data_IF_992831706698
#
_entry.id   IF_992831706698
#
_cell.length_a   1.000
_cell.length_b   1.000
_cell.length_c   1.000
_cell.angle_alpha   90.00
_cell.angle_beta   90.00
_cell.angle_gamma   90.00
#
_symmetry.space_group_name_H-M   'P 1'
#
loop_
_entity.id
_entity.type
_entity.pdbx_description
1 polymer ?
#
# COMPACT_ATOMS: atom_id res chain seq x y z
N UNK A 1 -9.62 -46.38 -38.74
CA UNK A 1 -9.06 -46.55 -37.76
C UNK A 1 -7.39 -45.93 -37.76
N UNK A 2 -7.03 -45.12 -37.19
CA UNK A 2 -7.00 -44.62 -35.82
C UNK A 2 -6.32 -43.15 -36.32
N UNK A 3 -7.42 -41.64 -36.09
CA UNK A 3 -7.39 -40.55 -35.81
C UNK A 3 -7.15 -40.45 -34.45
N UNK A 4 -5.73 -40.56 -33.66
CA UNK A 4 -5.61 -40.70 -32.07
C UNK A 4 -5.05 -39.48 -32.00
N UNK A 5 -5.99 -38.81 -31.25
CA UNK A 5 -5.30 -37.60 -30.62
C UNK A 5 -4.52 -37.66 -29.77
N UNK A 6 -3.00 -37.27 -30.14
CA UNK A 6 -2.56 -37.13 -28.88
C UNK A 6 -3.29 -35.83 -27.26
N UNK A 7 -4.21 -36.50 -26.74
CA UNK A 7 -4.28 -36.36 -25.50
C UNK A 7 -3.14 -35.90 -24.73
N UNK A 8 -2.18 -34.83 -24.95
CA UNK A 8 -1.08 -34.76 -24.21
C UNK A 8 -1.37 -34.11 -22.84
N UNK A 9 -1.40 -35.47 -21.65
CA UNK A 9 -2.10 -34.57 -20.33
C UNK A 9 -1.06 -33.48 -20.07
N UNK A 10 -2.10 -32.45 -19.75
CA UNK A 10 -1.50 -31.36 -18.89
C UNK A 10 -0.74 -31.64 -17.93
N UNK A 11 0.46 -31.29 -17.47
CA UNK A 11 1.05 -31.44 -16.36
C UNK A 11 0.21 -30.47 -15.57
N UNK A 12 0.27 -31.26 -14.25
CA UNK A 12 -0.61 -30.13 -12.87
C UNK A 12 0.05 -28.74 -12.88
N UNK A 13 -0.27 -27.58 -13.51
CA UNK A 13 0.27 -26.43 -13.14
C UNK A 13 -0.32 -24.99 -14.43
N UNK A 14 -0.36 -24.25 -14.05
CA UNK A 14 -0.78 -23.03 -14.86
C UNK A 14 0.44 -22.91 -15.74
N UNK A 15 0.27 -22.61 -17.16
CA UNK A 15 1.05 -22.55 -17.97
C UNK A 15 1.62 -21.08 -18.13
N UNK A 16 2.93 -20.62 -18.15
CA UNK A 16 3.42 -19.35 -18.35
C UNK A 16 2.80 -18.70 -18.70
N UNK A 17 1.99 -18.85 -19.64
CA UNK A 17 0.90 -17.75 -20.34
C UNK A 17 0.16 -17.40 -19.66
N UNK A 18 -0.73 -18.26 -18.85
CA UNK A 18 -1.70 -18.63 -18.01
C UNK A 18 -1.05 -17.78 -17.05
N UNK A 19 0.20 -18.18 -16.01
CA UNK A 19 0.75 -17.35 -15.20
C UNK A 19 0.67 -15.63 -15.55
N UNK A 20 1.39 -15.45 -16.52
CA UNK A 20 1.45 -13.85 -17.26
C UNK A 20 -0.17 -13.12 -17.27
N UNK A 21 -0.75 -14.37 -17.93
CA UNK A 21 -2.18 -13.44 -18.08
C UNK A 21 -3.37 -13.03 -16.94
N UNK A 22 -2.51 -14.32 -15.70
CA UNK A 22 -3.15 -13.43 -14.32
C UNK A 22 -2.53 -12.56 -13.69
N UNK A 23 -1.34 -12.42 -13.92
CA UNK A 23 -0.53 -11.71 -12.91
C UNK A 23 -0.86 -10.09 -13.94
N UNK A 24 -1.06 -10.01 -15.06
CA UNK A 24 -1.09 -9.03 -15.85
C UNK A 24 -2.78 -8.31 -15.70
N UNK A 25 -3.64 -9.05 -14.93
CA UNK A 25 -5.15 -8.51 -14.49
C UNK A 25 -4.62 -8.09 -13.13
N UNK A 26 -3.99 -7.84 -12.24
CA UNK A 26 -3.38 -8.08 -10.92
C UNK A 26 -2.80 -6.12 -11.09
N UNK A 27 -2.78 -6.09 -11.83
CA UNK A 27 -2.24 -4.68 -11.79
C UNK A 27 -3.41 -3.98 -12.03
N UNK A 28 -3.51 -2.60 -10.92
CA UNK A 28 -4.80 -1.71 -11.11
C UNK A 28 -4.59 -0.75 -12.10
N UNK A 29 -5.48 -1.40 -12.98
CA UNK A 29 -5.64 0.28 -14.64
C UNK A 29 -6.45 1.09 -14.63
N UNK A 30 -7.73 1.05 -13.20
CA UNK A 30 -8.81 2.04 -13.20
C UNK A 30 -8.26 3.23 -13.25
N UNK A 31 -9.04 4.39 -13.42
CA UNK A 31 -8.80 6.02 -13.13
C UNK A 31 -8.81 6.01 -11.62
N UNK A 32 -7.30 6.41 -11.27
CA UNK A 32 -7.31 7.16 -9.98
C UNK A 32 -8.22 8.06 -9.89
N UNK A 33 -8.47 8.04 -8.12
CA UNK A 33 -9.17 9.03 -7.40
C UNK A 33 -8.36 9.91 -5.89
N UNK A 34 -8.68 11.51 -6.32
CA UNK A 34 -8.05 12.14 -5.03
C UNK A 34 -9.10 11.62 -3.92
N UNK A 35 -8.59 10.99 -2.87
CA UNK A 35 -9.24 10.96 -1.38
C UNK A 35 -9.30 11.70 -0.52
N UNK A 36 -8.05 12.27 -0.31
CA UNK A 36 -7.84 13.65 0.77
C UNK A 36 -6.53 14.65 0.00
N UNK A 37 -6.82 15.28 0.49
CA UNK A 37 -5.80 16.90 0.08
C UNK A 37 -4.95 17.59 1.57
N UNK A 38 -3.71 17.50 1.20
CA UNK A 38 -3.37 17.83 1.97
C UNK A 38 -2.38 19.63 1.88
N UNK A 39 -2.21 20.67 2.58
CA UNK A 39 -1.32 21.53 2.66
C UNK A 39 -0.44 21.55 2.45
N UNK A 40 0.65 19.94 2.41
CA UNK A 40 1.81 19.84 1.99
C UNK A 40 2.29 18.63 1.75
N UNK A 41 3.24 18.32 1.35
CA UNK A 41 3.58 17.10 0.18
C UNK A 41 3.42 15.65 0.69
N UNK A 42 3.14 15.04 0.19
CA UNK A 42 3.05 13.23 0.85
C UNK A 42 4.58 12.73 0.23
N UNK A 43 5.33 12.04 0.77
CA UNK A 43 6.45 11.05 0.55
C UNK A 43 6.15 9.36 0.68
N UNK A 44 5.37 8.90 1.73
CA UNK A 44 5.27 7.73 1.90
C UNK A 44 3.94 7.40 2.24
N UNK A 45 3.71 6.18 2.34
CA UNK A 45 2.63 5.42 3.05
C UNK A 45 2.43 3.64 2.79
N UNK A 46 1.66 3.72 3.28
CA UNK A 46 1.18 2.05 3.62
C UNK A 46 -0.19 1.31 4.13
N UNK A 47 -0.58 0.50 3.73
CA UNK A 47 -1.58 -0.19 4.21
C UNK A 47 -1.59 -1.04 5.41
N UNK A 48 -2.23 -1.12 6.45
CA UNK A 48 -2.36 -2.22 7.26
C UNK A 48 -2.03 -3.80 6.78
N UNK A 49 -1.66 -4.59 7.29
CA UNK A 49 -1.86 -5.97 6.25
C UNK A 49 -3.50 -6.55 6.36
N UNK A 50 -4.16 -5.63 6.81
CA UNK A 50 -5.54 -6.25 6.63
C UNK A 50 -6.49 -4.76 6.01
N UNK A 51 -5.79 -4.21 5.27
CA UNK A 51 -6.19 -3.42 4.58
C UNK A 51 -6.91 -1.97 4.68
N UNK A 52 -7.24 -2.81 6.33
CA UNK A 52 -8.52 -1.52 6.73
C UNK A 52 -7.46 0.02 7.46
N UNK A 53 -6.58 -0.24 7.54
CA UNK A 53 -5.93 1.47 8.23
C UNK A 53 -5.27 1.99 6.31
N UNK A 54 -4.65 2.79 6.62
CA UNK A 54 -3.97 3.95 5.78
C UNK A 54 -3.32 4.51 6.37
N UNK A 55 -2.10 4.77 6.17
CA UNK A 55 -1.13 5.40 6.96
C UNK A 55 -0.49 6.10 6.08
N UNK A 56 -0.24 7.31 6.28
CA UNK A 56 0.90 8.17 4.94
C UNK A 56 1.68 9.42 6.17
N UNK A 57 3.07 9.48 5.10
CA UNK A 57 4.16 10.54 6.06
C UNK A 57 4.11 11.93 4.89
N UNK A 58 3.92 12.83 5.80
CA UNK A 58 4.15 14.14 5.42
C UNK A 58 5.33 15.21 5.29
N UNK A 59 5.17 15.90 4.58
CA UNK A 59 6.84 17.16 4.58
C UNK A 59 6.16 18.07 5.87
N UNK A 60 4.95 18.13 6.50
CA UNK A 60 5.08 19.15 7.87
C UNK A 60 4.91 18.15 9.29
N UNK A 61 5.61 16.93 9.17
CA UNK A 61 5.95 16.32 10.40
C UNK A 61 5.36 15.44 10.88
N UNK A 62 4.06 15.50 9.83
CA UNK A 62 2.51 14.72 10.35
C UNK A 62 2.73 13.27 10.08
N UNK A 63 2.50 12.14 10.67
CA UNK A 63 1.96 10.92 10.18
C UNK A 63 0.43 11.14 10.32
N UNK A 64 -0.30 10.74 9.33
CA UNK A 64 -1.79 10.82 8.98
C UNK A 64 -2.31 9.24 8.94
N UNK A 65 -3.90 9.02 9.76
CA UNK A 65 -4.03 7.74 9.95
C UNK A 65 -5.34 7.32 8.90
N UNK A 66 -5.55 7.05 8.25
CA UNK A 66 -7.51 6.97 7.82
C UNK A 66 -7.74 5.50 7.96
N UNK A 67 -8.96 5.52 8.35
CA UNK A 67 -9.63 4.46 7.95
C UNK A 67 -10.31 4.05 6.35
N UNK A 68 -9.49 3.24 6.13
CA UNK A 68 -10.08 2.64 4.91
C UNK A 68 -10.98 2.04 4.86
N UNK A 69 -11.38 1.36 5.65
CA UNK A 69 -13.19 0.88 5.70
C UNK A 69 -14.10 1.94 5.37
N UNK A 70 -13.63 2.95 5.78
CA UNK A 70 -14.99 4.28 5.75
C UNK A 70 -15.02 4.43 4.16
N UNK A 71 -16.65 3.95 3.75
CA UNK A 71 -16.51 4.44 1.83
C UNK A 71 -16.97 5.41 1.58
N UNK A 72 -16.59 6.57 1.97
CA UNK A 72 -17.28 8.17 2.13
C UNK A 72 -15.93 8.53 0.81
N UNK A 73 -16.80 9.69 0.34
CA UNK A 73 -16.16 9.83 -1.12
C UNK A 73 -14.81 10.87 -0.73
N UNK A 74 -14.84 11.00 0.20
CA UNK A 74 -13.54 11.89 0.88
C UNK A 74 -12.88 10.69 2.16
N UNK A 75 -11.33 10.47 2.41
CA UNK A 75 -10.83 9.54 3.51
C UNK A 75 -11.01 11.12 4.93
N UNK A 76 -11.40 10.70 5.71
CA UNK A 76 -10.95 11.68 6.84
C UNK A 76 -9.78 11.37 7.87
N UNK A 77 -9.21 11.89 8.52
CA UNK A 77 -7.97 11.55 8.90
C UNK A 77 -8.64 10.78 10.52
N UNK A 78 -8.30 9.27 10.64
CA UNK A 78 -8.54 8.86 12.13
C UNK A 78 -7.73 9.79 12.90
N UNK A 79 -6.63 9.57 12.68
CA UNK A 79 -5.45 10.13 13.23
C UNK A 79 -4.46 10.84 12.64
N UNK A 80 -4.06 11.87 13.79
CA UNK A 80 -3.09 12.43 13.25
C UNK A 80 -1.91 12.45 14.06
N UNK A 81 -0.62 11.82 13.74
CA UNK A 81 0.70 11.74 14.61
C UNK A 81 1.33 12.85 14.51
N UNK A 82 2.20 13.66 15.34
CA UNK A 82 3.20 14.63 15.01
C UNK A 82 4.53 13.91 15.05
N UNK A 83 4.95 14.03 14.40
CA UNK A 83 6.62 13.01 14.77
C UNK A 83 7.62 13.91 15.23
N UNK A 84 8.79 13.70 15.68
CA UNK A 84 9.69 13.90 16.67
C UNK A 84 11.35 13.80 15.81
N UNK A 85 11.87 14.82 16.32
CA UNK A 85 13.30 14.78 15.59
C UNK A 85 13.71 14.72 14.35
N UNK A 86 12.91 15.13 13.82
CA UNK A 86 12.48 15.56 11.89
C UNK A 86 13.60 16.42 11.72
N UNK A 87 14.54 16.11 10.24
CA UNK A 87 14.94 16.70 9.65
C UNK A 87 14.61 16.75 8.05
N UNK A 88 13.60 18.09 7.95
CA UNK A 88 13.22 18.52 6.91
C UNK A 88 12.08 17.85 6.15
N UNK A 89 12.07 16.58 6.46
CA UNK A 89 10.63 15.63 6.11
C UNK A 89 10.87 14.77 6.57
N UNK A 90 9.51 13.66 6.51
CA UNK A 90 9.60 12.30 6.59
C UNK A 90 9.78 11.43 5.69
N UNK A 91 10.95 10.63 5.76
CA UNK A 91 11.03 9.68 3.90
C UNK A 91 10.21 8.45 3.85
N UNK A 92 9.86 7.64 5.11
CA UNK A 92 9.05 6.64 4.93
C UNK A 92 8.15 6.41 6.42
N UNK A 93 7.37 5.73 6.54
CA UNK A 93 6.55 5.33 7.32
C UNK A 93 5.98 3.97 7.23
N UNK A 94 6.08 2.98 8.20
CA UNK A 94 5.03 1.62 8.59
C UNK A 94 4.86 1.30 9.85
N UNK A 95 3.36 0.73 9.41
CA UNK A 95 2.72 0.36 10.60
C UNK A 95 2.82 -1.33 11.27
N UNK A 96 2.95 -1.18 12.49
CA UNK A 96 3.12 -2.43 12.82
C UNK A 96 1.81 -3.41 12.40
N UNK A 97 2.07 -5.14 12.28
CA UNK A 97 0.85 -5.40 12.57
C UNK A 97 -0.08 -5.55 13.46
N UNK A 98 -0.08 -5.18 14.50
CA UNK A 98 -1.01 -5.24 15.52
C UNK A 98 -1.47 -4.16 15.32
N UNK A 99 -0.86 -2.80 14.75
CA UNK A 99 -1.47 -1.35 14.34
C UNK A 99 -1.47 -0.42 16.18
N UNK A 100 -0.09 -1.26 16.85
CA UNK A 100 -0.32 -0.14 17.87
C UNK A 100 0.59 0.98 17.46
N UNK A 101 1.80 0.51 16.90
CA UNK A 101 3.15 1.24 16.81
C UNK A 101 3.34 2.01 14.97
N UNK A 102 3.66 2.51 14.85
CA UNK A 102 4.45 3.07 13.45
C UNK A 102 5.50 3.47 13.59
N UNK A 103 6.54 3.29 12.83
CA UNK A 103 8.05 3.52 12.95
C UNK A 103 7.66 4.24 11.20
N UNK A 104 9.12 5.03 11.53
CA UNK A 104 8.83 6.09 10.53
C UNK A 104 10.44 7.04 10.51
N UNK A 105 11.29 6.98 9.28
CA UNK A 105 12.33 7.52 8.92
C UNK A 105 12.25 9.06 8.81
N UNK A 106 13.54 9.43 8.76
CA UNK A 106 13.61 11.05 8.07
C UNK A 106 14.87 10.70 7.64
N UNK A 107 15.32 12.12 7.64
CA UNK A 107 16.73 12.56 6.49
C UNK A 107 17.62 12.53 7.24
N UNK A 108 17.61 11.71 8.78
CA UNK A 108 18.77 11.52 9.85
C UNK A 108 19.12 9.73 9.82
N UNK A 109 20.26 9.86 10.30
CA UNK A 109 20.39 7.97 10.85
C UNK A 109 19.57 7.20 11.09
N UNK A 110 18.80 7.51 12.04
CA UNK A 110 18.15 6.65 12.99
C UNK A 110 16.68 7.01 12.60
N UNK A 111 15.97 5.42 13.08
CA UNK A 111 14.79 5.24 12.54
C UNK A 111 14.14 5.27 14.12
N UNK A 112 12.64 6.15 14.27
CA UNK A 112 12.30 6.02 15.22
C UNK A 112 10.67 5.34 15.15
N UNK A 113 10.11 4.91 17.01
CA UNK A 113 9.11 3.94 16.71
C UNK A 113 7.64 5.43 16.96
#
# INVERSE_FOLDING_TARGET
VLQQREVRARPAGLTEGERRGLTWRMIPCSKGRTVAAFGCRVYGGRHSVDGKFYVCSTQGKQIVVFDSERHNRLLLPSKVIEARHIRWTITDVDMTPCRKFVCYSTMTSAVSL
#
